data_IF_545231801011
#
_entry.id   IF_545231801011
#
_cell.length_a   1.000
_cell.length_b   1.000
_cell.length_c   1.000
_cell.angle_alpha   90.00
_cell.angle_beta   90.00
_cell.angle_gamma   90.00
#
_symmetry.space_group_name_H-M   'P 1'
#
loop_
_entity.id
_entity.type
_entity.pdbx_description
1 polymer ?
#
# COMPACT_ATOMS: atom_id res chain seq x y z
N UNK A 1 58.84 45.65 -5.94
CA UNK A 1 57.57 45.67 -6.92
C UNK A 1 56.37 44.64 -7.01
N UNK A 2 55.14 44.38 -6.43
CA UNK A 2 54.32 43.29 -6.19
C UNK A 2 53.32 43.21 -7.22
N UNK A 3 53.91 42.25 -7.46
CA UNK A 3 52.40 41.13 -8.18
C UNK A 3 52.06 40.29 -7.83
N UNK A 4 50.78 39.50 -6.76
CA UNK A 4 49.52 39.67 -7.40
C UNK A 4 49.62 37.99 -7.91
N UNK A 5 48.91 37.29 -6.85
CA UNK A 5 48.11 36.40 -6.99
C UNK A 5 46.86 36.45 -7.78
N UNK A 6 46.85 34.86 -8.81
CA UNK A 6 45.92 34.43 -9.50
C UNK A 6 46.23 33.03 -9.41
N UNK A 7 45.78 31.87 -9.20
CA UNK A 7 44.56 31.30 -9.48
C UNK A 7 44.59 29.81 -10.76
N UNK A 8 43.82 28.81 -10.23
CA UNK A 8 43.21 27.93 -11.02
C UNK A 8 43.80 26.82 -10.16
N UNK A 9 42.36 25.94 -9.09
CA UNK A 9 42.32 25.04 -8.69
C UNK A 9 41.16 24.33 -10.03
N UNK A 10 41.81 23.40 -11.05
CA UNK A 10 40.53 22.70 -11.86
C UNK A 10 40.22 21.26 -10.77
N UNK A 11 39.07 21.19 -10.28
CA UNK A 11 38.45 20.16 -10.26
C UNK A 11 37.71 19.55 -10.76
N UNK A 12 37.98 18.71 -11.90
CA UNK A 12 36.71 18.04 -12.35
C UNK A 12 35.80 17.03 -11.72
N UNK A 13 34.35 17.54 -11.45
CA UNK A 13 33.52 16.66 -11.03
C UNK A 13 32.82 16.24 -12.14
N UNK A 14 32.94 14.87 -11.89
CA UNK A 14 32.45 13.90 -12.86
C UNK A 14 30.79 13.60 -12.18
N UNK A 15 29.79 14.74 -12.82
CA UNK A 15 28.28 14.01 -12.43
C UNK A 15 27.88 12.85 -13.24
N UNK A 16 28.25 11.69 -12.50
CA UNK A 16 27.20 10.39 -12.99
C UNK A 16 25.92 10.73 -12.79
N UNK A 17 24.39 10.61 -13.98
CA UNK A 17 23.56 10.28 -13.44
C UNK A 17 23.30 9.04 -12.48
N UNK A 18 22.81 9.20 -11.45
CA UNK A 18 22.41 8.04 -10.67
C UNK A 18 20.91 7.86 -10.96
N UNK A 19 20.14 6.79 -11.62
CA UNK A 19 19.65 6.28 -12.17
C UNK A 19 18.65 5.31 -11.65
N UNK A 20 18.21 5.73 -10.48
CA UNK A 20 17.89 5.24 -9.55
C UNK A 20 16.70 3.85 -10.04
N UNK A 21 17.15 2.63 -10.30
CA UNK A 21 15.75 2.12 -10.77
C UNK A 21 14.99 1.53 -9.23
N UNK A 22 13.51 2.46 -9.02
CA UNK A 22 12.72 2.21 -7.99
C UNK A 22 12.33 0.89 -8.38
N UNK A 23 12.11 -0.48 -7.31
CA UNK A 23 11.62 -1.41 -7.68
C UNK A 23 10.03 -1.24 -7.69
N UNK A 24 9.09 -2.03 -8.48
CA UNK A 24 8.06 -2.52 -9.27
C UNK A 24 6.98 -2.70 -8.03
N UNK A 25 7.93 -3.68 -7.37
CA UNK A 25 6.83 -4.19 -6.11
C UNK A 25 6.49 -3.65 -5.16
N UNK A 26 6.39 -2.10 -5.05
CA UNK A 26 5.61 -1.54 -4.04
C UNK A 26 4.23 -1.45 -4.01
N UNK A 27 3.80 -2.11 -5.20
CA UNK A 27 2.72 -2.57 -4.88
C UNK A 27 1.91 -3.30 -4.90
N UNK A 28 2.81 -4.84 -4.58
CA UNK A 28 2.28 -6.17 -4.70
C UNK A 28 1.55 -6.21 -3.05
N UNK A 29 0.10 -6.93 -3.12
CA UNK A 29 -0.05 -7.06 -1.61
C UNK A 29 0.64 -7.54 -1.08
N UNK A 30 1.76 -8.18 -1.05
CA UNK A 30 2.71 -8.07 0.05
C UNK A 30 3.44 -7.26 0.39
N UNK A 31 3.67 -6.33 -0.65
CA UNK A 31 4.36 -4.79 0.11
C UNK A 31 3.21 -4.44 0.61
N UNK A 32 2.25 -4.29 0.39
CA UNK A 32 1.22 -3.41 0.87
C UNK A 32 0.41 -3.69 2.34
N UNK A 33 0.55 -5.16 2.38
CA UNK A 33 0.31 -5.86 4.01
C UNK A 33 0.97 -5.24 4.50
N UNK A 34 2.56 -5.06 4.23
CA UNK A 34 3.61 -4.87 5.32
C UNK A 34 3.71 -3.01 5.42
N UNK A 35 2.99 -2.31 5.01
CA UNK A 35 3.16 -1.07 5.17
C UNK A 35 2.33 -0.74 6.50
N UNK A 36 2.62 0.46 7.11
CA UNK A 36 2.00 0.71 8.75
C UNK A 36 0.68 1.09 8.25
N UNK A 37 -0.58 0.53 8.94
CA UNK A 37 -1.74 1.05 8.96
C UNK A 37 -1.93 1.67 10.48
N UNK A 38 -1.62 3.05 10.79
CA UNK A 38 -2.39 3.78 12.08
C UNK A 38 -3.43 3.68 12.82
N UNK A 39 -4.57 3.46 11.63
CA UNK A 39 -6.13 3.13 11.96
C UNK A 39 -6.60 1.31 12.04
N UNK A 40 -5.43 0.66 11.80
CA UNK A 40 -5.63 -0.96 12.53
C UNK A 40 -6.29 -1.66 10.96
N UNK A 41 -6.90 -0.78 9.92
CA UNK A 41 -7.00 -1.57 8.61
C UNK A 41 -6.47 -2.27 7.98
N UNK A 42 -6.69 -1.99 6.74
CA UNK A 42 -5.86 -2.82 5.16
C UNK A 42 -5.26 -1.68 4.37
N UNK A 43 -4.13 -1.65 3.76
CA UNK A 43 -3.67 -0.62 2.90
C UNK A 43 -3.75 -1.35 1.66
N UNK A 44 -4.26 -0.18 0.86
CA UNK A 44 -3.86 -0.67 -0.74
C UNK A 44 -3.82 0.53 -1.52
N UNK A 45 -2.96 0.22 -2.53
CA UNK A 45 -2.53 1.35 -3.85
C UNK A 45 -3.92 1.43 -4.51
N UNK A 46 -4.30 2.79 -4.67
CA UNK A 46 -5.54 3.05 -5.83
C UNK A 46 -4.50 4.25 -6.79
N UNK A 47 -3.87 4.47 -7.68
CA UNK A 47 -3.48 5.50 -8.36
C UNK A 47 -2.78 6.27 -7.90
N UNK A 48 -2.68 7.47 -7.57
CA UNK A 48 -1.87 8.17 -7.27
C UNK A 48 -2.28 8.00 -5.08
N UNK A 49 -2.66 7.03 -4.63
CA UNK A 49 -3.06 7.24 -3.01
C UNK A 49 -3.15 5.77 -2.65
N UNK A 50 -2.35 6.05 -1.47
CA UNK A 50 -2.65 4.82 -0.49
C UNK A 50 -4.20 4.67 0.27
N UNK A 51 -5.00 4.17 0.09
CA UNK A 51 -6.10 3.78 1.15
C UNK A 51 -6.06 2.82 2.04
N UNK A 52 -6.27 3.53 2.99
CA UNK A 52 -6.30 2.71 4.25
C UNK A 52 -7.94 2.16 4.62
N UNK A 53 -8.35 1.35 4.23
CA UNK A 53 -9.94 0.56 4.61
C UNK A 53 -9.99 -0.14 6.22
N UNK A 54 -10.72 0.60 7.08
CA UNK A 54 -11.19 -0.51 8.47
C UNK A 54 -12.66 -0.90 7.80
N UNK A 55 -12.77 -2.16 7.95
CA UNK A 55 -14.02 -2.94 7.60
C UNK A 55 -14.40 -3.23 8.24
N UNK A 56 -15.89 -3.17 9.38
CA UNK A 56 -16.26 -3.45 10.33
C UNK A 56 -17.71 -4.15 9.60
N UNK A 57 -18.82 -5.00 10.81
CA UNK A 57 -20.27 -5.40 10.59
C UNK A 57 -20.75 -3.91 10.28
N UNK A 58 -21.39 -3.41 9.46
CA UNK A 58 -22.26 -2.47 9.12
C UNK A 58 -21.78 -0.98 8.91
N UNK A 59 -20.32 -1.26 9.02
CA UNK A 59 -19.42 0.16 8.96
C UNK A 59 -18.28 0.30 7.73
N UNK A 60 -17.65 1.13 7.23
CA UNK A 60 -16.60 1.26 7.10
C UNK A 60 -16.23 2.88 6.98
N UNK A 61 -14.89 2.96 7.34
CA UNK A 61 -13.52 4.03 7.31
C UNK A 61 -12.99 3.90 5.98
N UNK A 62 -12.67 4.82 5.66
CA UNK A 62 -11.29 4.91 4.58
C UNK A 62 -10.90 6.40 5.16
N UNK A 63 -9.29 5.86 5.21
CA UNK A 63 -7.82 6.97 5.06
C UNK A 63 -7.95 7.14 3.83
N UNK A 64 -7.18 8.07 3.17
CA UNK A 64 -6.50 8.75 1.92
C UNK A 64 -5.23 9.13 2.16
N UNK A 65 -3.85 8.66 2.43
CA UNK A 65 -3.45 9.28 1.74
C UNK A 65 -2.12 9.54 0.41
N UNK A 66 -1.44 10.17 0.40
CA UNK A 66 -0.02 9.78 -0.66
C UNK A 66 0.71 8.59 -0.46
N UNK A 67 1.74 8.43 -1.59
CA UNK A 67 2.32 7.50 -1.85
C UNK A 67 3.65 7.74 -0.42
N UNK A 68 3.67 9.02 0.49
CA UNK A 68 4.76 9.20 1.21
C UNK A 68 4.06 8.98 2.47
N UNK A 69 2.61 8.48 2.91
CA UNK A 69 2.11 8.90 3.98
C UNK A 69 1.35 10.13 4.49
N UNK A 70 1.40 11.06 3.31
CA UNK A 70 0.89 11.99 4.02
C UNK A 70 -0.52 12.43 3.68
N UNK A 71 -1.34 12.48 4.41
CA UNK A 71 -3.05 12.94 4.70
C UNK A 71 -3.51 13.66 3.36
N UNK A 72 -4.22 13.29 2.94
CA UNK A 72 -4.91 13.92 1.72
C UNK A 72 -6.53 14.37 1.78
N UNK A 73 -7.02 15.64 2.00
CA UNK A 73 -8.14 16.03 2.79
C UNK A 73 -9.40 15.39 1.89
N UNK A 74 -10.51 14.85 1.84
CA UNK A 74 -11.23 14.43 1.21
C UNK A 74 -12.79 14.76 0.93
N UNK A 75 -13.00 16.28 1.61
CA UNK A 75 -13.75 17.71 1.43
C UNK A 75 -14.09 17.46 -0.11
N UNK A 76 -15.15 17.22 -0.55
CA UNK A 76 -15.51 17.44 -2.32
C UNK A 76 -15.47 16.30 -3.14
N UNK A 77 -14.76 15.29 -2.08
CA UNK A 77 -14.59 13.94 -2.86
C UNK A 77 -15.81 13.23 -2.93
N UNK A 78 -16.16 11.96 -3.41
CA UNK A 78 -17.17 11.21 -3.53
C UNK A 78 -16.33 9.77 -3.52
N UNK A 79 -16.88 8.34 -2.62
CA UNK A 79 -16.74 7.02 -2.59
C UNK A 79 -17.69 6.29 -2.75
N UNK A 80 -17.27 5.47 -3.01
CA UNK A 80 -18.32 3.83 -2.84
C UNK A 80 -17.91 2.48 -2.97
N UNK A 81 -18.34 1.67 -1.55
CA UNK A 81 -17.23 0.53 -1.94
C UNK A 81 -18.82 -0.42 -2.32
N UNK A 82 -18.23 -1.52 -3.08
CA UNK A 82 -18.92 -3.05 -3.49
C UNK A 82 -18.37 -3.71 -2.91
N UNK A 83 -19.07 -4.54 -1.97
CA UNK A 83 -19.23 -5.37 -1.06
C UNK A 83 -19.56 -6.69 -1.87
N UNK A 84 -18.86 -7.74 -1.82
CA UNK A 84 -18.82 -9.04 -2.20
C UNK A 84 -18.57 -10.09 -1.06
N UNK A 85 -19.75 -11.09 -0.94
CA UNK A 85 -20.28 -11.94 0.22
C UNK A 85 -19.91 -13.29 -0.82
N UNK A 86 -18.48 -14.02 -0.61
CA UNK A 86 -18.75 -14.80 -1.15
C UNK A 86 -18.84 -15.01 -3.26
N UNK A 87 -18.69 -16.08 -3.78
CA UNK A 87 -17.72 -15.73 -4.77
C UNK A 87 -19.35 -15.44 -6.04
N UNK A 88 -20.25 -16.13 -5.28
CA UNK A 88 -22.36 -16.08 -6.20
C UNK A 88 -23.29 -15.19 -5.16
N UNK A 89 -22.39 -14.41 -4.14
CA UNK A 89 -23.30 -13.96 -3.32
C UNK A 89 -23.73 -12.49 -4.05
N UNK A 90 -24.73 -11.87 -3.53
CA UNK A 90 -25.26 -10.58 -3.30
C UNK A 90 -24.45 -9.05 -3.39
N UNK A 91 -24.25 -8.20 -4.40
CA UNK A 91 -23.54 -7.18 -4.42
C UNK A 91 -24.20 -6.10 -3.22
N UNK A 92 -23.69 -6.09 -2.40
CA UNK A 92 -24.25 -4.61 -1.26
C UNK A 92 -23.31 -3.21 -1.71
N UNK A 93 -24.21 -2.55 -2.38
CA UNK A 93 -23.26 -0.90 -2.33
C UNK A 93 -23.58 -0.15 -1.58
N UNK A 94 -22.32 0.39 -0.81
CA UNK A 94 -22.37 1.24 0.28
C UNK A 94 -21.74 2.71 -0.34
N UNK A 95 -22.44 4.17 0.03
CA UNK A 95 -21.61 5.42 -0.26
C UNK A 95 -20.61 5.86 0.61
N UNK A 96 -19.83 6.23 0.23
CA UNK A 96 -18.86 7.01 0.98
C UNK A 96 -18.86 8.50 1.05
N UNK A 97 -18.87 8.98 2.37
CA UNK A 97 -19.47 10.27 2.24
C UNK A 97 -17.98 10.71 2.56
N UNK A 98 -17.34 12.27 2.35
CA UNK A 98 -16.16 13.08 3.00
C UNK A 98 -16.59 12.39 4.37
N UNK A 99 -15.67 12.54 5.45
CA UNK A 99 -16.10 12.97 7.29
C UNK A 99 -14.45 14.10 7.54
N UNK A 100 -14.17 13.62 8.68
CA UNK A 100 -13.16 14.70 9.65
C UNK A 100 -11.80 14.07 8.53
N UNK A 101 -10.81 15.47 8.34
CA UNK A 101 -9.50 15.02 7.15
C UNK A 101 -9.87 14.26 6.17
N UNK A 102 -9.37 13.35 6.19
CA UNK A 102 -8.53 12.45 5.01
C UNK A 102 -9.15 11.36 4.98
N UNK A 103 -10.57 11.36 5.42
CA UNK A 103 -11.23 10.12 6.09
C UNK A 103 -12.54 10.23 4.95
N UNK A 104 -12.81 9.39 4.04
CA UNK A 104 -14.29 8.81 4.22
C UNK A 104 -15.04 7.80 5.18
N UNK A 105 -16.47 7.99 5.75
CA UNK A 105 -17.27 6.95 6.25
C UNK A 105 -18.22 6.15 5.31
N UNK A 106 -18.77 5.32 5.84
CA UNK A 106 -20.02 4.67 4.87
C UNK A 106 -20.81 3.79 6.09
N UNK A 107 -22.22 3.53 6.02
CA UNK A 107 -22.44 2.48 6.99
C UNK A 107 -24.43 1.33 6.35
N UNK A 108 -24.43 0.97 6.53
CA UNK A 108 -25.53 0.01 5.96
C UNK A 108 -25.46 -2.01 6.39
N UNK A 109 -26.55 -2.10 5.71
CA UNK A 109 -26.69 -3.49 6.27
C UNK A 109 -25.79 -4.60 5.53
N UNK A 110 -24.39 -5.01 6.13
CA UNK A 110 -24.33 -5.82 6.05
C UNK A 110 -22.95 -6.75 7.06
N UNK A 111 -22.28 -7.64 7.01
CA UNK A 111 -21.50 -8.34 7.72
C UNK A 111 -20.14 -8.59 6.76
N UNK A 112 -18.81 -8.72 7.60
CA UNK A 112 -17.31 -8.88 6.69
C UNK A 112 -17.26 -10.18 7.76
N UNK A 113 -16.46 -11.26 6.73
CA UNK A 113 -15.95 -12.50 6.99
C UNK A 113 -15.16 -12.59 5.98
N UNK A 114 -14.42 -13.35 6.37
CA UNK A 114 -12.66 -14.08 5.78
C UNK A 114 -12.87 -14.19 4.14
N UNK A 115 -14.02 -14.15 3.55
CA UNK A 115 -14.53 -14.51 2.19
C UNK A 115 -15.24 -13.06 1.65
N UNK A 116 -14.93 -12.25 2.36
CA UNK A 116 -15.34 -10.81 1.86
C UNK A 116 -14.76 -10.03 1.08
N UNK A 117 -15.04 -9.62 -0.09
CA UNK A 117 -14.24 -8.51 -0.64
C UNK A 117 -15.02 -7.48 -1.12
N UNK A 118 -13.92 -6.08 -1.03
CA UNK A 118 -14.52 -4.84 -0.85
C UNK A 118 -13.86 -4.35 -2.04
N UNK A 119 -14.73 -3.73 -3.09
CA UNK A 119 -14.00 -2.87 -4.52
C UNK A 119 -14.37 -1.43 -4.05
N UNK A 120 -13.40 0.06 -3.59
CA UNK A 120 -13.68 0.95 -2.99
C UNK A 120 -13.04 1.57 -4.42
N UNK A 121 -13.99 2.53 -4.88
CA UNK A 121 -13.82 3.85 -5.75
C UNK A 121 -13.75 5.12 -5.37
N UNK A 122 -12.94 5.71 -5.35
CA UNK A 122 -12.87 7.19 -5.12
C UNK A 122 -12.27 8.14 -5.49
N UNK A 123 -13.14 9.87 -5.96
CA UNK A 123 -12.93 10.43 -7.01
C UNK A 123 -12.54 11.96 -5.74
N UNK A 124 -11.87 12.11 -6.00
CA UNK A 124 -11.82 13.75 -5.05
C UNK A 124 -11.58 14.75 -6.49
N UNK A 125 -11.83 15.99 -5.97
CA UNK A 125 -11.57 17.04 -6.47
C UNK A 125 -11.01 17.19 -7.89
N UNK A 126 -11.39 17.30 -9.08
CA UNK A 126 -10.40 18.20 -10.28
C UNK A 126 -9.42 16.43 -10.60
N UNK A 127 -9.73 15.28 -10.10
CA UNK A 127 -8.44 14.53 -9.86
C UNK A 127 -10.22 13.04 -10.51
N UNK A 128 -8.93 12.12 -11.76
CA UNK A 128 -9.76 10.64 -12.28
C UNK A 128 -10.66 9.86 -10.75
N UNK A 129 -11.34 8.80 -11.29
CA UNK A 129 -11.65 7.81 -10.01
C UNK A 129 -10.39 7.03 -10.11
N UNK A 130 -10.09 6.84 -8.72
CA UNK A 130 -9.65 5.68 -8.79
C UNK A 130 -10.06 4.31 -7.99
N UNK A 131 -9.42 3.17 -7.85
CA UNK A 131 -9.98 2.17 -7.27
C UNK A 131 -9.39 0.99 -6.62
N UNK A 132 -9.56 0.45 -5.61
CA UNK A 132 -8.15 -0.52 -4.85
C UNK A 132 -9.37 -1.92 -4.31
N UNK A 133 -9.08 -3.04 -4.40
CA UNK A 133 -9.65 -4.30 -4.03
C UNK A 133 -9.36 -4.52 -2.46
N UNK A 134 -10.03 -5.22 -1.48
CA UNK A 134 -9.38 -5.46 -0.18
C UNK A 134 -10.07 -6.28 -0.13
N UNK A 135 -9.21 -7.19 0.80
CA UNK A 135 -9.85 -8.76 1.60
C UNK A 135 -9.61 -8.23 3.02
N UNK A 136 -10.57 -7.32 3.99
CA UNK A 136 -9.78 -6.89 5.32
C UNK A 136 -9.37 -8.09 6.20
N UNK A 137 -10.51 -9.17 6.27
CA UNK A 137 -10.11 -9.96 6.77
C UNK A 137 -8.99 -11.75 6.75
N UNK A 138 -8.31 -11.17 5.67
CA UNK A 138 -7.31 -12.20 4.76
C UNK A 138 -6.19 -12.46 5.78
N UNK A 139 -5.59 -13.51 6.20
CA UNK A 139 -4.49 -13.05 6.54
C UNK A 139 -3.67 -12.24 6.20
N UNK A 140 -2.60 -11.08 6.24
CA UNK A 140 -1.58 -10.32 6.00
C UNK A 140 -0.85 -11.25 5.63
N UNK A 141 -0.26 -10.84 4.43
CA UNK A 141 1.03 -12.34 3.98
C UNK A 141 2.39 -12.04 4.60
N UNK A 142 2.43 -10.84 5.63
CA UNK A 142 3.64 -11.06 6.52
C UNK A 142 4.39 -12.17 6.63
N UNK A 143 5.19 -12.48 6.28
CA UNK A 143 6.62 -13.35 6.70
C UNK A 143 6.15 -14.80 7.13
N UNK A 144 5.36 -15.81 6.59
CA UNK A 144 5.96 -16.88 6.93
C UNK A 144 7.61 -17.48 6.90
N UNK A 145 7.94 -17.09 8.11
CA UNK A 145 9.71 -17.16 8.23
C UNK A 145 10.24 -18.37 7.37
N UNK A 146 11.19 -17.92 6.62
CA UNK A 146 11.62 -19.36 5.96
C UNK A 146 12.86 -19.42 7.12
N UNK A 147 12.48 -20.64 7.86
CA UNK A 147 13.37 -21.43 8.38
C UNK A 147 13.84 -22.00 7.69
N UNK A 148 15.33 -21.61 7.23
CA UNK A 148 16.34 -22.09 6.73
C UNK A 148 16.70 -23.14 7.64
N UNK A 149 15.90 -24.70 7.31
CA UNK A 149 16.81 -25.57 7.71
C UNK A 149 17.84 -26.23 6.99
N UNK A 150 19.12 -25.17 7.39
CA UNK A 150 20.41 -25.13 6.36
C UNK A 150 20.91 -26.85 7.32
N UNK A 151 20.26 -28.20 7.13
CA UNK A 151 20.26 -28.89 7.35
C UNK A 151 21.13 -29.93 6.05
N UNK A 152 22.67 -29.36 6.19
CA UNK A 152 23.42 -30.35 5.39
C UNK A 152 24.71 -31.08 6.06
N UNK A 153 23.96 -32.18 6.51
CA UNK A 153 24.41 -33.76 7.29
C UNK A 153 25.48 -34.34 5.95
N UNK A 154 26.67 -33.89 5.34
CA UNK A 154 27.26 -34.85 4.57
C UNK A 154 28.39 -35.30 5.22
N UNK A 155 27.93 -36.42 6.23
CA UNK A 155 28.86 -37.44 6.89
C UNK A 155 30.12 -38.09 5.92
N UNK A 156 31.68 -37.43 6.43
CA UNK A 156 32.66 -38.07 6.17
C UNK A 156 32.30 -39.20 4.91
N UNK A 157 33.56 -38.60 4.01
CA UNK A 157 34.60 -39.45 3.55
C UNK A 157 34.86 -40.78 4.22
N UNK A 158 34.58 -42.29 3.70
CA UNK A 158 34.79 -43.48 3.91
C UNK A 158 34.85 -44.33 2.72
N UNK A 159 35.77 -44.32 1.59
CA UNK A 159 37.01 -45.76 1.21
C UNK A 159 35.42 -46.70 0.20
N UNK A 160 35.44 -46.76 -0.59
CA UNK A 160 36.51 -48.14 -1.54
C UNK A 160 36.77 -48.17 -2.91
N UNK A 161 37.86 -49.05 -2.81
CA UNK A 161 38.19 -49.57 -4.20
C UNK A 161 38.80 -48.84 -5.16
#
# INVERSE_FOLDING_TARGET
MNASINASIIAAVLAAPLIILQPVWAHTDESLDAMPSPHGGQVRAAGPYHLELIAKDGELALHVTDHAGQEIKTDGGEGKANIQQAKAGSKITVKLEPSQQNMFTGSGEFRINPETVIVVFVKLPEQEAYGARFTPLKPRSVGAGKKSAEGHDHDLQHQHH
#
